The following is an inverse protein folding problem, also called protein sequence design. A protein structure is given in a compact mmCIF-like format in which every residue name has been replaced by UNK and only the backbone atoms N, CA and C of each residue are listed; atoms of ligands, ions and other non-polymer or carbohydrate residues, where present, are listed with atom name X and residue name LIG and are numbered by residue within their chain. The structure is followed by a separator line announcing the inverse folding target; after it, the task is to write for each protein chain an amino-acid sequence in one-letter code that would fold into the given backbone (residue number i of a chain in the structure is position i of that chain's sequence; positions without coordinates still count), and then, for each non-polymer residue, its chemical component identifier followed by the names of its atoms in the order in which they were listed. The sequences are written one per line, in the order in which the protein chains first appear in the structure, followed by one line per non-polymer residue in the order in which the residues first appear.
data_IF_904241807540
#
_entry.id   IF_904241807540
#
_cell.length_a   1.000
_cell.length_b   1.000
_cell.length_c   1.000
_cell.angle_alpha   90.00
_cell.angle_beta   90.00
_cell.angle_gamma   90.00
#
_symmetry.space_group_name_H-M   'P 1'
#
loop_
_entity.id
_entity.type
_entity.pdbx_description
1 polymer ?
#
# COMPACT_ATOMS: atom_id res chain seq x y z
N UNK A 1 -56.39 -5.64 33.30
CA UNK A 1 -56.47 -5.16 32.26
C UNK A 1 -55.49 -3.46 32.27
N UNK A 2 -54.56 -3.88 31.97
CA UNK A 2 -53.16 -2.92 32.09
C UNK A 2 -52.41 -2.93 31.07
N UNK A 3 -52.32 -4.69 30.61
CA UNK A 3 -50.96 -5.03 29.95
C UNK A 3 -51.65 -4.93 28.29
N UNK A 4 -52.74 -4.34 27.90
CA UNK A 4 -53.14 -4.61 26.14
C UNK A 4 -53.40 -2.88 25.81
N UNK A 5 -53.25 -2.36 26.63
CA UNK A 5 -53.29 -0.71 26.00
C UNK A 5 -52.07 -0.34 25.95
N UNK A 6 -50.93 -0.86 26.48
CA UNK A 6 -49.35 -0.30 26.43
C UNK A 6 -48.42 -0.93 24.93
N UNK A 7 -49.20 -1.84 24.31
CA UNK A 7 -48.99 -2.44 23.37
C UNK A 7 -49.39 -1.74 21.89
N UNK A 8 -51.03 -1.04 22.38
CA UNK A 8 -50.85 -0.64 21.47
C UNK A 8 -50.44 0.84 21.07
N UNK A 9 -50.09 1.57 22.02
CA UNK A 9 -49.57 2.75 22.39
C UNK A 9 -47.83 2.59 21.52
N UNK A 10 -46.76 1.54 21.34
CA UNK A 10 -45.43 1.12 21.14
C UNK A 10 -46.07 1.19 19.63
N UNK A 11 -46.79 0.22 18.99
CA UNK A 11 -47.03 -0.14 17.97
C UNK A 11 -47.03 0.84 17.34
N UNK A 12 -48.30 2.05 17.35
CA UNK A 12 -48.34 3.18 16.87
C UNK A 12 -47.10 4.20 16.54
N UNK A 13 -46.45 4.12 17.47
CA UNK A 13 -45.01 5.24 18.09
C UNK A 13 -44.43 4.40 16.82
N UNK A 14 -43.50 3.07 16.77
CA UNK A 14 -43.32 2.16 15.69
C UNK A 14 -43.47 2.78 14.47
N UNK A 15 -45.36 2.72 13.89
CA UNK A 15 -45.53 2.75 13.08
C UNK A 15 -45.20 4.63 12.29
N UNK A 16 -45.53 5.38 13.35
CA UNK A 16 -45.26 6.84 13.23
C UNK A 16 -43.92 7.43 12.61
N UNK A 17 -42.83 6.50 13.70
CA UNK A 17 -41.63 6.54 13.49
C UNK A 17 -40.85 6.11 12.31
N UNK A 18 -41.66 4.86 11.62
CA UNK A 18 -40.85 4.32 10.79
C UNK A 18 -41.67 4.92 9.23
N UNK A 19 -42.68 5.49 9.06
CA UNK A 19 -43.11 6.41 7.97
C UNK A 19 -42.86 8.46 7.87
N UNK A 20 -41.83 8.81 9.08
CA UNK A 20 -41.07 9.98 8.97
C UNK A 20 -40.04 9.94 8.33
N UNK A 21 -39.45 8.38 8.07
CA UNK A 21 -37.80 8.33 7.31
C UNK A 21 -38.08 8.38 5.70
N UNK A 22 -38.91 9.06 5.25
CA UNK A 22 -38.56 9.57 4.20
C UNK A 22 -38.79 10.71 3.87
N UNK A 23 -37.96 12.32 3.86
CA UNK A 23 -37.34 12.17 2.90
C UNK A 23 -36.00 13.01 3.21
N UNK A 24 -35.02 12.27 2.96
CA UNK A 24 -33.89 13.04 3.11
C UNK A 24 -32.76 12.35 2.37
N UNK A 25 -32.77 12.64 1.29
CA UNK A 25 -31.55 12.33 0.47
C UNK A 25 -30.61 13.23 0.94
N UNK A 26 -29.58 12.28 1.27
CA UNK A 26 -28.10 12.47 0.56
C UNK A 26 -27.69 11.90 -0.10
N UNK A 27 -27.06 12.87 -1.42
CA UNK A 27 -26.19 11.57 -2.27
C UNK A 27 -24.91 11.35 -1.64
N UNK A 28 -24.97 9.98 -0.99
CA UNK A 28 -23.78 9.46 -0.39
C UNK A 28 -23.03 9.02 -1.67
N UNK A 29 -21.91 10.05 -2.03
CA UNK A 29 -21.00 9.38 -3.08
C UNK A 29 -20.25 8.51 -2.18
N UNK A 30 -20.73 7.84 -2.48
CA UNK A 30 -19.90 6.47 -1.62
C UNK A 30 -18.43 6.66 -2.58
N UNK A 31 -17.62 7.18 -1.53
CA UNK A 31 -16.51 7.48 -2.11
C UNK A 31 -15.09 6.29 -2.10
N UNK A 32 -15.26 5.82 -3.31
CA UNK A 32 -13.80 4.51 -3.39
C UNK A 32 -12.48 4.50 -2.58
N UNK A 33 -12.43 3.67 -1.59
CA UNK A 33 -11.12 3.42 -1.19
C UNK A 33 -10.64 2.59 -1.14
N UNK A 34 -9.22 2.73 -0.63
CA UNK A 34 -8.38 1.12 -0.69
C UNK A 34 -8.83 0.09 -0.28
N UNK A 35 -9.95 -0.18 0.42
CA UNK A 35 -10.36 -1.27 0.93
C UNK A 35 -11.02 -1.74 0.21
N UNK A 36 -12.25 -0.81 -0.30
CA UNK A 36 -13.05 -1.40 -1.32
C UNK A 36 -12.72 -1.64 -2.35
N UNK A 37 -11.42 -0.92 -3.10
CA UNK A 37 -10.70 -1.66 -3.95
C UNK A 37 -10.10 -2.87 -4.26
N UNK A 38 -9.75 -3.50 -2.70
CA UNK A 38 -9.27 -4.49 -2.41
C UNK A 38 -10.08 -5.60 -2.66
N UNK A 39 -11.30 -5.17 -2.46
CA UNK A 39 -13.06 -6.24 -2.76
C UNK A 39 -13.21 -6.43 -3.82
N UNK A 40 -12.78 -5.61 -5.06
CA UNK A 40 -13.37 -5.69 -6.46
C UNK A 40 -12.62 -7.17 -6.71
N UNK A 41 -13.31 -8.07 -7.49
CA UNK A 41 -12.88 -9.34 -7.90
C UNK A 41 -11.84 -8.33 -9.42
N UNK A 42 -10.46 -9.03 -9.16
CA UNK A 42 -9.98 -9.21 -10.27
C UNK A 42 -9.73 -9.86 -11.43
N UNK A 43 -10.49 -10.81 -11.06
CA UNK A 43 -10.96 -11.94 -12.42
C UNK A 43 -11.70 -10.93 -12.71
N UNK A 44 -13.11 -10.49 -12.32
CA UNK A 44 -13.77 -9.68 -13.09
C UNK A 44 -13.11 -8.32 -13.95
N UNK A 45 -12.32 -7.86 -13.06
CA UNK A 45 -11.94 -6.81 -13.64
C UNK A 45 -11.14 -7.13 -14.91
N UNK A 46 -10.28 -8.35 -15.21
CA UNK A 46 -9.31 -9.02 -15.64
C UNK A 46 -10.08 -9.07 -17.28
N UNK A 47 -11.23 -10.00 -16.93
CA UNK A 47 -12.38 -10.50 -18.06
C UNK A 47 -12.65 -9.18 -18.78
N UNK A 48 -12.94 -8.12 -17.94
CA UNK A 48 -13.88 -6.84 -18.46
C UNK A 48 -12.61 -6.01 -19.39
N UNK A 49 -11.58 -6.00 -19.04
CA UNK A 49 -10.41 -5.70 -20.19
C UNK A 49 -9.88 -6.83 -21.17
N UNK A 50 -11.11 -7.82 -21.10
CA UNK A 50 -10.29 -8.74 -22.50
C UNK A 50 -9.35 -9.80 -22.07
N UNK A 51 -9.29 -9.72 -21.02
CA UNK A 51 -7.99 -11.05 -20.70
C UNK A 51 -8.84 -12.48 -20.22
N UNK A 52 -8.37 -13.20 -20.60
CA UNK A 52 -9.44 -14.68 -20.77
C UNK A 52 -7.74 -15.72 -20.09
N UNK A 53 -8.37 -16.25 -19.08
CA UNK A 53 -7.08 -17.37 -18.52
C UNK A 53 -6.77 -18.45 -19.28
N UNK A 54 -5.26 -18.75 -19.49
CA UNK A 54 -4.83 -19.72 -20.46
C UNK A 54 -4.73 -21.02 -19.65
N UNK A 55 -5.00 -20.94 -17.76
CA UNK A 55 -4.85 -22.47 -17.55
C UNK A 55 -5.56 -22.16 -15.69
N UNK A 56 -6.57 -22.86 -15.75
CA UNK A 56 -7.35 -22.38 -14.27
C UNK A 56 -6.95 -23.70 -13.15
N UNK A 57 -7.02 -23.27 -12.02
CA UNK A 57 -7.22 -24.55 -11.38
C UNK A 57 -8.15 -24.01 -9.96
N UNK A 58 -8.68 -24.64 -8.99
CA UNK A 58 -9.47 -24.82 -7.74
C UNK A 58 -8.78 -23.04 -7.57
N UNK A 59 -8.00 -22.58 -7.57
CA UNK A 59 -7.44 -21.82 -6.47
C UNK A 59 -6.54 -20.88 -7.21
N UNK A 60 -5.76 -20.93 -8.18
CA UNK A 60 -5.17 -20.43 -9.22
C UNK A 60 -5.50 -20.20 -10.86
N UNK A 61 -5.26 -19.21 -11.09
CA UNK A 61 -5.79 -18.90 -12.48
C UNK A 61 -4.77 -17.99 -13.41
N UNK A 62 -4.08 -18.52 -14.21
CA UNK A 62 -2.86 -17.86 -14.95
C UNK A 62 -3.44 -17.21 -16.54
N UNK A 63 -2.78 -16.38 -16.49
CA UNK A 63 -2.91 -15.36 -17.61
C UNK A 63 -1.44 -15.02 -18.71
N UNK A 64 -1.67 -15.03 -19.88
CA UNK A 64 -0.92 -14.02 -20.73
C UNK A 64 -0.44 -12.74 -19.59
N UNK A 65 0.46 -11.98 -19.27
CA UNK A 65 0.73 -10.85 -18.57
C UNK A 65 -0.13 -9.67 -19.49
N UNK A 66 -0.61 -9.04 -18.19
CA UNK A 66 -1.54 -7.79 -18.95
C UNK A 66 -0.59 -6.47 -18.98
N UNK A 67 0.71 -6.79 -18.74
CA UNK A 67 1.51 -5.79 -18.73
C UNK A 67 2.65 -5.98 -19.94
N UNK A 68 2.86 -6.80 -20.52
CA UNK A 68 3.26 -7.05 -21.64
C UNK A 68 2.74 -8.54 -22.64
N UNK A 69 4.23 -8.10 -23.84
CA UNK A 69 3.68 -9.51 -24.67
C UNK A 69 4.11 -10.41 -24.31
N UNK A 70 3.78 -11.53 -24.14
CA UNK A 70 4.07 -13.00 -24.05
C UNK A 70 3.95 -14.12 -24.42
N UNK A 71 4.39 -15.45 -24.84
CA UNK A 71 3.52 -16.30 -24.98
C UNK A 71 3.15 -17.76 -23.92
N UNK A 72 3.56 -17.41 -23.25
CA UNK A 72 3.81 -18.42 -21.85
C UNK A 72 3.16 -17.69 -20.62
N UNK A 73 2.05 -17.90 -20.68
CA UNK A 73 1.52 -16.70 -19.05
C UNK A 73 2.36 -17.16 -17.84
N UNK A 74 2.72 -16.49 -17.15
CA UNK A 74 3.45 -16.06 -16.04
C UNK A 74 2.72 -15.16 -15.03
N UNK A 75 1.24 -14.37 -15.27
CA UNK A 75 0.61 -13.61 -14.76
C UNK A 75 -0.53 -14.64 -13.80
N UNK A 76 -0.32 -14.83 -12.45
CA UNK A 76 -1.07 -15.72 -11.85
C UNK A 76 -2.03 -14.88 -10.76
N UNK A 77 -2.91 -15.18 -11.21
CA UNK A 77 -4.38 -14.74 -9.69
C UNK A 77 -4.68 -15.82 -9.10
N UNK A 78 -4.31 -15.61 -7.28
CA UNK A 78 -5.47 -16.04 -6.72
C UNK A 78 -6.83 -15.97 -6.48
N UNK A 79 -7.59 -16.59 -6.76
CA UNK A 79 -9.11 -16.43 -6.41
C UNK A 79 -9.36 -15.92 -5.50
N UNK A 80 -8.86 -16.95 -3.99
CA UNK A 80 -9.26 -16.78 -2.86
C UNK A 80 -8.92 -15.54 -1.85
N UNK A 81 -7.87 -15.51 -2.53
CA UNK A 81 -7.21 -13.90 -1.77
C UNK A 81 -7.02 -13.03 -2.39
N UNK A 82 -7.94 -13.14 -4.06
CA UNK A 82 -8.06 -11.98 -4.86
C UNK A 82 -6.90 -11.04 -4.54
N UNK A 83 -6.02 -11.80 -5.33
CA UNK A 83 -4.00 -11.00 -5.31
C UNK A 83 -3.53 -11.61 -6.62
N UNK A 84 -3.20 -10.77 -7.17
CA UNK A 84 -1.95 -11.18 -8.06
C UNK A 84 -0.39 -11.33 -8.10
N UNK A 85 0.16 -12.59 -8.81
CA UNK A 85 1.83 -12.47 -8.84
C UNK A 85 2.19 -12.53 -10.28
N UNK A 86 2.82 -11.10 -11.21
CA UNK A 86 3.69 -11.85 -12.36
C UNK A 86 4.89 -12.46 -11.74
N UNK A 87 5.08 -13.69 -12.42
CA UNK A 87 5.93 -13.94 -11.97
C UNK A 87 7.38 -13.96 -12.88
N UNK A 88 6.82 -13.49 -14.15
CA UNK A 88 8.39 -12.68 -15.12
C UNK A 88 9.02 -11.80 -14.46
N UNK A 89 8.15 -10.42 -13.96
CA UNK A 89 8.55 -9.29 -13.28
C UNK A 89 8.92 -9.24 -11.80
N UNK A 90 7.97 -10.45 -10.97
CA UNK A 90 8.61 -10.54 -9.73
C UNK A 90 7.54 -9.30 -9.09
N UNK A 91 6.80 -9.14 -9.59
CA UNK A 91 5.86 -8.19 -9.06
C UNK A 91 4.14 -8.88 -8.75
N UNK A 92 3.53 -8.38 -7.70
CA UNK A 92 2.49 -8.81 -6.95
C UNK A 92 1.83 -7.65 -6.33
N UNK A 93 0.52 -8.16 -6.04
CA UNK A 93 -0.52 -7.10 -5.22
C UNK A 93 -1.98 -7.30 -5.90
N UNK A 94 -2.80 -6.39 -4.91
CA UNK A 94 -4.42 -6.25 -5.06
C UNK A 94 -4.90 -5.76 -6.44
N UNK A 95 -5.92 -5.94 -6.59
CA UNK A 95 -6.70 -5.16 -7.54
C UNK A 95 -6.46 -3.92 -7.66
N UNK A 96 -6.11 -3.19 -6.23
CA UNK A 96 -5.61 -1.28 -7.24
C UNK A 96 -3.94 -1.43 -7.17
N UNK A 97 -3.17 -2.06 -7.02
CA UNK A 97 -1.90 -2.60 -7.38
C UNK A 97 -1.88 -2.83 -8.73
N UNK A 98 -2.67 -3.51 -9.11
CA UNK A 98 -3.18 -4.18 -11.00
C UNK A 98 -3.44 -3.02 -11.40
N UNK A 99 -4.90 -1.96 -11.14
CA UNK A 99 -4.68 -0.77 -11.69
C UNK A 99 -3.84 0.34 -11.55
N UNK A 100 -3.03 0.66 -10.98
CA UNK A 100 -2.44 1.38 -10.72
C UNK A 100 -1.01 1.20 -11.79
N UNK A 101 -0.45 0.05 -11.69
CA UNK A 101 0.04 -0.52 -12.89
C UNK A 101 -0.14 -0.66 -14.34
N UNK A 102 -1.21 -1.14 -14.21
CA UNK A 102 -1.83 -1.31 -15.88
C UNK A 102 -2.34 0.10 -16.41
N UNK A 103 -2.62 0.96 -15.78
CA UNK A 103 -2.87 2.73 -16.42
C UNK A 103 -2.22 3.52 -15.91
N UNK A 104 -0.52 3.09 -15.36
CA UNK A 104 0.90 4.11 -15.18
C UNK A 104 -0.30 5.24 -14.16
N UNK A 105 -0.72 4.75 -13.41
CA UNK A 105 -1.17 6.10 -12.50
C UNK A 105 -1.23 5.97 -11.04
N UNK A 106 -1.51 6.80 -10.47
CA UNK A 106 -1.52 7.27 -8.76
C UNK A 106 -2.79 6.38 -8.24
N UNK A 107 -2.69 6.49 -6.94
CA UNK A 107 -3.92 5.74 -6.13
C UNK A 107 -5.43 6.60 -6.02
N UNK A 108 -4.72 7.76 -6.45
CA UNK A 108 -6.12 9.03 -6.34
C UNK A 108 -6.89 8.65 -7.85
N UNK A 109 -6.16 8.50 -8.84
CA UNK A 109 -6.58 8.52 -9.89
C UNK A 109 -7.07 6.78 -10.38
N UNK A 110 -6.64 5.88 -9.62
CA UNK A 110 -7.06 4.47 -9.45
C UNK A 110 -8.30 4.35 -8.64
N UNK A 111 -8.49 4.90 -7.97
CA UNK A 111 -9.71 4.74 -7.33
C UNK A 111 -10.65 5.45 -7.59
N UNK A 112 -10.37 6.53 -8.59
CA UNK A 112 -11.25 7.36 -9.73
C UNK A 112 -12.03 6.93 -10.40
N UNK A 113 -11.16 5.47 -11.19
CA UNK A 113 -10.74 4.57 -12.67
C UNK A 113 -12.16 3.04 -11.97
N UNK A 114 -11.59 2.13 -10.65
CA UNK A 114 -12.49 1.67 -9.80
C UNK A 114 -13.69 2.14 -9.74
N UNK A 115 -13.73 3.28 -8.97
CA UNK A 115 -14.84 3.89 -8.98
C UNK A 115 -16.24 4.17 -10.21
N UNK A 116 -15.53 4.94 -11.26
CA UNK A 116 -16.47 4.80 -12.47
C UNK A 116 -16.73 3.41 -13.37
N UNK A 117 -16.10 2.83 -12.91
CA UNK A 117 -15.86 1.53 -13.86
C UNK A 117 -15.73 1.30 -15.14
N UNK A 118 -14.50 3.00 -15.20
CA UNK A 118 -14.33 3.87 -16.57
C UNK A 118 -12.61 2.45 -17.00
N UNK A 119 -13.15 1.59 -17.34
CA UNK A 119 -12.08 0.42 -17.94
C UNK A 119 -12.03 0.38 -19.46
N UNK A 120 -11.83 1.60 -20.36
CA UNK A 120 -12.42 1.70 -21.86
C UNK A 120 -11.33 0.35 -22.43
N UNK A 121 -11.86 -0.16 -23.47
CA UNK A 121 -10.84 -1.27 -24.00
C UNK A 121 -10.28 -0.69 -24.72
N UNK A 122 -9.32 0.86 -24.48
CA UNK A 122 -7.80 0.54 -25.30
C UNK A 122 -7.09 -0.17 -24.38
N UNK A 123 -5.85 -0.71 -25.43
CA UNK A 123 -4.94 -1.55 -25.39
C UNK A 123 -4.06 -1.20 -23.95
N UNK A 124 -3.28 -1.66 -23.82
CA UNK A 124 -2.28 -1.49 -22.53
C UNK A 124 -1.37 -0.43 -23.26
N UNK A 125 -1.38 0.76 -22.93
CA UNK A 125 -0.34 1.75 -23.39
C UNK A 125 0.74 1.01 -23.53
N UNK A 126 1.54 0.15 -23.96
CA UNK A 126 2.72 -0.38 -24.15
C UNK A 126 4.14 1.00 -24.71
N UNK A 127 3.71 1.83 -22.99
CA UNK A 127 4.95 2.60 -23.30
C UNK A 127 6.39 1.92 -22.88
N UNK A 128 7.02 1.14 -24.29
CA UNK A 128 7.91 1.31 -24.24
C UNK A 128 9.80 2.35 -23.81
N UNK A 129 9.53 1.05 -22.50
CA UNK A 129 11.05 2.16 -22.43
C UNK A 129 11.42 3.75 -22.84
N UNK A 130 11.50 3.58 -21.45
CA UNK A 130 12.30 4.79 -21.23
C UNK A 130 11.76 6.30 -20.99
N UNK A 131 10.68 6.46 -20.27
CA UNK A 131 10.06 7.76 -19.92
C UNK A 131 11.33 7.25 -18.11
N UNK A 132 12.11 8.04 -17.91
CA UNK A 132 12.31 8.30 -16.66
C UNK A 132 11.70 9.43 -16.57
N UNK A 133 10.90 9.02 -15.64
CA UNK A 133 9.92 10.04 -14.82
C UNK A 133 10.66 10.23 -13.75
N UNK A 134 10.91 11.70 -14.04
CA UNK A 134 11.23 12.93 -13.57
C UNK A 134 10.95 13.06 -12.07
N UNK A 135 11.70 12.30 -11.35
CA UNK A 135 10.84 12.18 -9.75
C UNK A 135 10.02 13.13 -9.63
N UNK A 136 8.87 12.91 -9.38
CA UNK A 136 7.62 14.20 -8.79
C UNK A 136 7.81 14.68 -6.84
N UNK A 137 9.42 14.61 -7.14
CA UNK A 137 10.05 15.02 -5.86
C UNK A 137 11.25 15.53 -5.93
N UNK A 138 11.90 16.41 -5.09
CA UNK A 138 13.26 16.98 -5.44
C UNK A 138 13.34 16.87 -3.58
N UNK A 139 15.06 15.96 -3.51
CA UNK A 139 15.75 15.82 -2.01
C UNK A 139 15.98 17.28 -1.84
N UNK A 140 16.04 18.34 -0.65
CA UNK A 140 16.02 19.56 -0.53
C UNK A 140 17.37 19.23 0.18
N UNK A 141 17.34 18.50 1.42
CA UNK A 141 18.60 18.19 2.70
C UNK A 141 18.14 16.95 2.96
N UNK A 142 19.13 16.13 3.69
CA UNK A 142 19.64 15.15 4.19
C UNK A 142 20.58 15.54 5.04
N UNK A 143 19.97 15.17 6.47
CA UNK A 143 20.35 15.39 7.72
C UNK A 143 20.07 14.79 8.89
N UNK A 144 21.35 14.57 10.05
CA UNK A 144 21.29 14.03 11.32
C UNK A 144 19.63 14.34 11.57
N UNK A 145 19.01 13.02 12.42
CA UNK A 145 17.79 12.70 12.89
C UNK A 145 17.78 13.65 14.09
N UNK A 146 17.32 15.25 14.09
CA UNK A 146 17.45 16.00 14.78
C UNK A 146 16.08 16.87 14.78
N UNK A 147 15.16 17.07 13.94
CA UNK A 147 14.03 17.60 13.82
C UNK A 147 12.82 16.89 15.22
N UNK A 148 12.52 18.15 15.62
CA UNK A 148 11.35 18.22 17.26
C UNK A 148 10.45 16.80 16.83
N UNK A 149 9.90 17.14 15.83
CA UNK A 149 8.41 16.58 15.38
C UNK A 149 9.05 14.88 15.04
N UNK A 150 10.11 14.59 14.34
CA UNK A 150 10.44 13.39 14.07
C UNK A 150 11.33 13.16 15.29
N UNK A 151 11.65 13.68 15.83
CA UNK A 151 11.68 12.74 17.41
C UNK A 151 10.56 12.74 18.08
N UNK A 152 9.48 13.35 18.16
CA UNK A 152 8.52 13.45 18.64
C UNK A 152 7.79 12.16 17.87
N UNK A 153 7.68 11.63 17.00
CA UNK A 153 7.84 10.50 16.18
C UNK A 153 8.05 9.29 17.21
N UNK A 154 9.27 9.62 16.69
CA UNK A 154 10.07 8.13 17.26
C UNK A 154 9.85 7.88 18.50
N UNK A 155 9.47 8.75 19.63
CA UNK A 155 9.05 8.44 21.00
C UNK A 155 7.82 7.92 21.38
N UNK A 156 6.84 8.61 20.42
CA UNK A 156 5.11 8.29 20.35
C UNK A 156 5.53 6.51 19.68
N UNK A 157 6.36 6.29 19.31
CA UNK A 157 6.72 4.81 18.26
C UNK A 157 7.65 3.82 19.73
N UNK A 158 7.81 4.51 20.89
CA UNK A 158 8.57 3.78 21.81
C UNK A 158 10.20 3.06 21.32
N UNK A 159 10.21 4.15 20.09
CA UNK A 159 11.85 3.31 19.76
C UNK A 159 12.54 4.28 20.10
N UNK A 160 13.67 3.59 20.52
CA UNK A 160 14.98 4.62 20.85
C UNK A 160 15.90 5.54 20.15
N UNK A 161 15.65 6.52 20.39
CA UNK A 161 16.15 7.68 19.75
C UNK A 161 17.45 7.40 18.97
N UNK A 162 18.43 7.05 20.14
CA UNK A 162 19.90 6.45 19.96
C UNK A 162 20.34 5.58 18.58
N UNK A 163 19.21 4.59 19.04
CA UNK A 163 19.01 3.62 17.63
C UNK A 163 18.76 4.56 16.22
N UNK A 164 17.64 5.05 16.18
CA UNK A 164 16.91 5.89 15.40
C UNK A 164 17.91 6.74 14.69
N UNK A 165 19.14 7.43 15.54
CA UNK A 165 19.55 8.50 14.92
C UNK A 165 21.40 7.89 14.31
N UNK A 166 21.35 6.67 14.73
CA UNK A 166 22.09 5.77 14.14
C UNK A 166 21.95 5.39 12.75
N UNK A 167 20.85 4.58 12.63
CA UNK A 167 20.19 4.02 11.27
C UNK A 167 19.33 5.19 10.45
N UNK A 168 18.95 5.85 10.70
CA UNK A 168 17.93 6.96 10.63
C UNK A 168 18.69 8.03 9.70
N UNK A 169 18.30 8.92 8.55
CA UNK A 169 18.78 10.32 8.75
C UNK A 169 16.66 11.17 8.35
N UNK A 170 17.08 12.54 8.81
CA UNK A 170 15.99 13.43 8.30
C UNK A 170 15.60 13.82 6.81
N UNK A 171 15.17 13.62 5.83
CA UNK A 171 14.99 14.00 4.44
C UNK A 171 14.15 15.27 4.57
N UNK A 172 14.14 15.75 4.26
CA UNK A 172 13.85 17.49 3.86
C UNK A 172 13.30 17.07 1.84
N UNK A 173 12.49 17.19 1.77
CA UNK A 173 11.89 17.06 0.30
C UNK A 173 10.87 17.80 0.06
N UNK A 174 10.52 18.04 -1.49
CA UNK A 174 9.53 18.20 -2.28
C UNK A 174 8.89 17.33 -2.83
N UNK A 175 7.29 17.41 -2.63
CA UNK A 175 6.41 16.37 -3.45
C UNK A 175 5.25 17.70 -3.99
N UNK A 176 5.39 17.93 -5.21
CA UNK A 176 4.02 18.14 -6.34
C UNK A 176 4.23 20.23 -5.38
N UNK A 177 5.31 20.76 -5.45
CA UNK A 177 5.94 22.06 -5.01
C UNK A 177 5.36 22.41 -3.17
N UNK A 178 5.36 21.11 -2.49
CA UNK A 178 4.84 21.00 -1.09
C UNK A 178 6.44 20.83 -0.57
N UNK A 179 6.86 21.39 0.28
CA UNK A 179 7.80 21.29 1.06
C UNK A 179 7.55 19.99 1.94
N UNK A 180 8.12 18.87 2.83
CA UNK A 180 8.11 17.96 3.77
C UNK A 180 8.81 17.06 4.26
N UNK A 181 8.85 16.95 5.01
CA UNK A 181 10.48 16.16 5.77
C UNK A 181 9.51 14.96 6.32
N UNK A 182 10.72 13.77 6.81
CA UNK A 182 10.46 12.43 7.51
C UNK A 182 11.67 12.01 8.01
N UNK A 183 11.63 11.26 8.60
CA UNK A 183 12.31 9.83 9.33
C UNK A 183 12.83 9.49 7.82
N UNK A 184 13.90 8.98 7.22
CA UNK A 184 14.56 8.53 6.41
C UNK A 184 15.36 7.12 6.70
N UNK A 185 14.88 5.83 5.93
CA UNK A 185 15.49 4.98 6.15
C UNK A 185 16.41 4.37 4.87
N UNK A 186 18.11 4.52 4.78
CA UNK A 186 18.52 4.28 3.38
C UNK A 186 18.25 2.62 2.80
N UNK A 187 18.28 2.18 1.53
CA UNK A 187 18.14 1.16 1.01
C UNK A 187 19.56 0.69 0.64
N UNK A 188 19.50 -0.60 -0.35
CA UNK A 188 21.23 -0.86 -0.74
C UNK A 188 21.28 -0.19 -1.82
N UNK A 189 19.96 0.33 -2.43
CA UNK A 189 20.17 1.32 -3.73
C UNK A 189 20.03 2.71 -3.60
N UNK A 190 20.61 3.40 -2.33
CA UNK A 190 20.55 4.75 -2.08
C UNK A 190 19.47 5.42 -1.75
N UNK A 191 18.35 4.46 -1.88
CA UNK A 191 17.02 5.06 -1.64
C UNK A 191 16.21 5.16 -0.39
N UNK A 192 15.53 6.03 -0.24
CA UNK A 192 15.09 6.37 1.11
C UNK A 192 13.53 5.69 1.52
N UNK A 193 13.49 4.97 2.22
CA UNK A 193 12.20 4.80 3.18
C UNK A 193 12.02 5.63 4.27
N UNK A 194 10.79 6.53 3.99
CA UNK A 194 10.44 7.22 4.16
C UNK A 194 9.09 7.12 5.68
N UNK A 195 9.06 7.86 6.82
CA UNK A 195 8.11 7.74 7.69
C UNK A 195 7.93 9.19 8.25
N UNK A 196 6.55 9.79 8.38
CA UNK A 196 6.45 10.55 9.76
C UNK A 196 5.11 9.92 10.56
N UNK A 197 4.34 11.02 10.94
CA UNK A 197 2.95 10.18 10.98
C UNK A 197 2.04 10.80 10.64
N UNK A 198 2.08 10.96 9.17
CA UNK A 198 1.05 11.23 8.00
C UNK A 198 1.28 10.41 6.93
N UNK A 199 2.95 10.24 6.47
CA UNK A 199 3.59 9.72 5.62
C UNK A 199 4.38 8.20 5.72
N UNK A 200 3.96 7.36 4.97
CA UNK A 200 4.89 6.65 5.06
C UNK A 200 4.99 5.90 3.02
N UNK A 201 6.14 6.41 2.86
CA UNK A 201 6.68 6.11 0.84
C UNK A 201 7.46 5.74 0.98
N UNK A 202 8.40 5.83 -0.41
CA UNK A 202 9.44 5.62 -0.56
C UNK A 202 10.35 6.70 -1.93
N UNK A 203 11.25 6.96 -1.35
CA UNK A 203 11.84 8.26 -2.24
C UNK A 203 13.39 7.45 -3.28
N UNK A 204 12.64 6.93 -4.57
CA UNK A 204 13.39 6.56 -5.30
C UNK A 204 12.97 4.81 -5.20
N UNK A 205 14.09 3.86 -5.64
CA UNK A 205 13.85 2.36 -6.14
C UNK A 205 13.77 1.93 -5.06
N UNK A 206 12.59 0.85 -4.93
CA UNK A 206 12.65 0.02 -3.83
C UNK A 206 13.59 -1.18 -3.90
N UNK A 207 14.28 -1.34 -2.40
CA UNK A 207 15.33 -2.45 -2.54
C UNK A 207 15.07 -2.64 -0.68
N UNK A 208 15.79 -4.23 -0.54
CA UNK A 208 16.12 -4.57 0.71
C UNK A 208 16.74 -3.85 1.18
N UNK A 209 17.06 -3.62 2.17
CA UNK A 209 18.46 -2.98 3.31
C UNK A 209 19.25 -4.43 3.65
N UNK A 210 20.60 -4.80 3.89
CA UNK A 210 21.18 -6.26 4.38
C UNK A 210 22.49 -5.79 4.70
N UNK A 211 22.65 -5.95 6.39
CA UNK A 211 23.87 -5.76 7.29
C UNK A 211 24.54 -7.17 7.29
N UNK A 212 25.48 -7.44 6.99
CA UNK A 212 26.29 -8.58 7.05
C UNK A 212 27.22 -8.03 8.42
N UNK A 213 26.69 -9.16 9.15
CA UNK A 213 27.42 -9.18 10.35
C UNK A 213 28.27 -10.33 10.37
N UNK A 214 28.51 -11.06 9.18
CA UNK A 214 29.14 -12.47 9.24
C UNK A 214 28.88 -13.91 10.14
N UNK A 215 27.33 -12.98 10.17
CA UNK A 215 27.04 -14.61 11.21
C UNK A 215 26.58 -15.64 10.44
N UNK A 216 26.30 -16.45 10.83
CA UNK A 216 25.51 -18.12 10.43
C UNK A 216 23.68 -17.79 10.34
N UNK A 217 23.51 -17.04 10.92
CA UNK A 217 22.17 -16.93 10.94
C UNK A 217 21.34 -15.54 10.46
N UNK A 218 20.41 -15.31 10.14
CA UNK A 218 19.58 -14.10 9.58
C UNK A 218 18.38 -13.83 10.06
N UNK A 219 18.16 -12.52 10.59
CA UNK A 219 17.12 -12.17 11.14
C UNK A 219 16.36 -11.13 10.17
N UNK A 220 15.33 -11.26 9.37
CA UNK A 220 14.23 -10.91 8.68
C UNK A 220 13.25 -9.74 9.78
N UNK A 221 12.95 -8.58 9.11
CA UNK A 221 12.15 -7.77 9.16
C UNK A 221 11.19 -7.00 8.60
N UNK A 222 9.89 -7.08 8.59
CA UNK A 222 9.07 -6.38 7.67
C UNK A 222 9.27 -5.00 7.29
N UNK A 223 10.03 -4.08 8.08
CA UNK A 223 10.51 -2.75 7.89
C UNK A 223 11.38 -2.45 8.99
N UNK A 224 11.91 -0.92 8.18
CA UNK A 224 13.08 -0.72 9.58
C UNK A 224 12.58 -0.48 10.77
N UNK A 225 11.50 0.07 11.05
CA UNK A 225 11.00 0.65 12.37
C UNK A 225 11.34 -1.31 13.15
N UNK A 226 10.31 -1.95 12.74
CA UNK A 226 10.72 -3.33 13.70
C UNK A 226 12.29 -3.92 13.33
N UNK A 227 13.05 -3.75 13.26
CA UNK A 227 14.36 -3.48 13.10
C UNK A 227 15.16 -2.91 14.53
N UNK A 228 14.87 -1.31 13.97
CA UNK A 228 14.79 -0.67 15.40
C UNK A 228 14.41 -0.72 16.56
N UNK A 229 13.09 -1.38 16.81
CA UNK A 229 12.13 -1.86 18.20
C UNK A 229 13.05 -3.19 18.69
N UNK A 230 13.43 -3.65 17.72
CA UNK A 230 14.45 -4.99 17.92
C UNK A 230 15.39 -4.36 19.17
N UNK A 231 16.71 -3.39 18.30
CA UNK A 231 17.62 -3.02 18.87
C UNK A 231 17.42 -2.59 20.19
N UNK A 232 15.93 -2.02 20.42
CA UNK A 232 15.65 -0.79 21.54
C UNK A 232 15.46 -1.83 22.79
N UNK A 233 14.83 -3.01 22.45
CA UNK A 233 15.10 -4.24 23.68
C UNK A 233 16.04 -5.00 23.66
N UNK A 234 17.10 -5.28 22.25
CA UNK A 234 17.93 -5.97 22.98
C UNK A 234 19.21 -6.02 21.70
N UNK A 235 20.56 -4.23 22.72
CA UNK A 235 20.97 -3.46 21.93
C UNK A 235 21.98 -4.30 21.80
N UNK A 236 22.39 -5.08 22.39
CA UNK A 236 24.03 -6.55 22.13
C UNK A 236 23.79 -7.13 20.79
N UNK A 237 22.18 -6.84 20.40
CA UNK A 237 21.76 -8.21 19.17
C UNK A 237 22.59 -7.24 18.05
N UNK A 238 23.06 -6.33 18.29
CA UNK A 238 23.06 -5.02 17.07
C UNK A 238 24.00 -6.01 15.83
N UNK A 239 25.01 -6.52 16.38
CA UNK A 239 26.32 -7.09 15.68
C UNK A 239 26.26 -8.82 16.15
N UNK A 240 25.05 -9.15 16.42
CA UNK A 240 24.95 -10.87 16.81
C UNK A 240 24.28 -11.52 15.38
N UNK A 241 23.91 -10.92 14.59
CA UNK A 241 23.30 -11.91 13.66
C UNK A 241 23.45 -10.94 12.83
N UNK A 242 22.86 -11.32 11.36
CA UNK A 242 22.70 -10.96 9.59
C UNK A 242 21.57 -10.19 9.76
N UNK A 243 21.20 -9.17 9.43
CA UNK A 243 19.75 -8.59 9.23
C UNK A 243 19.36 -8.18 7.77
N UNK A 244 18.20 -8.44 7.72
CA UNK A 244 17.31 -8.32 6.20
C UNK A 244 16.31 -7.61 6.27
N UNK A 245 16.04 -6.36 5.72
CA UNK A 245 15.01 -4.89 5.92
C UNK A 245 14.20 -5.60 5.02
N UNK A 246 13.01 -5.56 5.20
CA UNK A 246 12.33 -5.60 3.66
C UNK A 246 11.93 -3.74 3.93
N UNK A 247 11.08 -4.04 2.47
CA UNK A 247 10.10 -2.64 2.14
C UNK A 247 9.13 -3.07 1.93
N UNK A 248 7.79 -2.47 2.83
CA UNK A 248 6.34 -2.90 2.38
C UNK A 248 5.95 -2.14 1.31
N UNK A 249 5.78 -3.21 0.46
CA UNK A 249 4.15 -2.77 -0.81
C UNK A 249 3.77 -1.97 -0.26
N UNK A 250 3.81 -0.25 -0.07
CA UNK A 250 2.18 0.42 -0.06
C UNK A 250 1.01 0.33 -0.62
N UNK A 251 0.10 -0.27 -0.30
CA UNK A 251 -1.45 -0.30 -1.40
C UNK A 251 -1.59 0.77 -1.11
#
# INVERSE_FOLDING_TARGET
MQGIYEIQLINTFLHHCIKKKQIFNPTISNRMNCELAKQISLTDLLKKLGFTPTRTTRIDWWYISPFRTEKTASFKVNIAKNVFYDHAEGFGGTTLDFVMKYNNCDIKLALELLKNDSFSFHQPIIVSSNITQEPTYTIQAIKPLTHPNLIQYINERNLSLKVAQTYCKEVHYTLKNKSYYAVAFQNELSSFELRNKYVKMCLGKKAVTYFDNKSKHIVLFESWSDYISFLTLYPNAEKQYDYLILIPYQC
#
